data_IF_759235425899
#
_entry.id   IF_759235425899
#
_cell.length_a   1.000
_cell.length_b   1.000
_cell.length_c   1.000
_cell.angle_alpha   90.00
_cell.angle_beta   90.00
_cell.angle_gamma   90.00
#
_symmetry.space_group_name_H-M   'P 1'
#
loop_
_entity.id
_entity.type
_entity.pdbx_description
1 polymer ?
#
# COMPACT_ATOMS: atom_id res chain seq x y z
N UNK A 1 3.63 4.74 26.74
CA UNK A 1 3.26 3.12 25.81
C UNK A 1 4.37 2.80 26.55
N UNK A 2 4.43 1.07 27.30
CA UNK A 2 5.10 0.13 27.15
C UNK A 2 6.32 0.09 26.25
N UNK A 3 7.28 0.12 26.37
CA UNK A 3 8.60 -0.04 25.35
C UNK A 3 8.61 -1.45 24.30
N UNK A 4 7.94 -2.57 25.07
CA UNK A 4 7.67 -3.63 24.92
C UNK A 4 6.49 -3.68 24.06
N UNK A 5 5.56 -2.64 23.59
CA UNK A 5 4.34 -2.91 23.01
C UNK A 5 5.12 -1.59 21.29
N UNK A 6 5.22 -0.86 21.93
CA UNK A 6 6.38 -0.34 20.93
C UNK A 6 6.97 -0.84 20.08
N UNK A 7 7.59 -1.98 20.36
CA UNK A 7 8.49 -2.98 19.44
C UNK A 7 7.81 -3.69 18.92
N UNK A 8 6.88 -4.41 19.83
CA UNK A 8 5.92 -5.32 18.78
C UNK A 8 4.81 -4.70 17.21
N UNK A 9 4.56 -3.74 17.88
CA UNK A 9 3.87 -2.99 16.78
C UNK A 9 4.37 -2.38 15.46
N UNK A 10 5.69 -1.97 15.82
CA UNK A 10 6.93 -2.15 14.71
C UNK A 10 7.08 -3.14 13.97
N UNK A 11 7.45 -4.24 14.71
CA UNK A 11 7.30 -5.41 13.78
C UNK A 11 6.00 -6.39 13.04
N UNK A 12 5.30 -6.20 13.60
CA UNK A 12 4.01 -6.01 12.96
C UNK A 12 3.25 -5.13 11.77
N UNK A 13 3.86 -3.97 11.77
CA UNK A 13 3.29 -3.01 11.08
C UNK A 13 4.92 -3.70 9.59
N UNK A 14 5.89 -3.61 10.20
CA UNK A 14 7.05 -4.04 9.39
C UNK A 14 6.78 -5.53 8.16
N UNK A 15 6.03 -6.56 8.92
CA UNK A 15 5.61 -7.87 8.35
C UNK A 15 4.36 -7.11 7.47
N UNK A 16 3.37 -6.29 7.78
CA UNK A 16 2.01 -6.21 7.11
C UNK A 16 2.89 -5.49 5.97
N UNK A 17 3.66 -4.65 6.10
CA UNK A 17 4.37 -3.58 4.60
C UNK A 17 4.88 -4.82 3.97
N UNK A 18 5.51 -5.74 4.06
CA UNK A 18 6.30 -6.82 3.12
C UNK A 18 5.01 -7.26 2.59
N UNK A 19 4.37 -8.04 3.60
CA UNK A 19 3.06 -8.82 2.75
C UNK A 19 2.19 -7.78 1.57
N UNK A 20 2.08 -6.99 2.44
CA UNK A 20 0.91 -5.69 1.25
C UNK A 20 1.65 -5.20 0.02
N UNK A 21 2.77 -4.79 0.03
CA UNK A 21 3.48 -4.12 -0.85
C UNK A 21 4.09 -5.85 -1.82
N UNK A 22 4.08 -7.02 -1.39
CA UNK A 22 4.10 -8.19 -2.24
C UNK A 22 3.10 -8.22 -3.18
N UNK A 23 2.15 -8.54 -2.43
CA UNK A 23 0.99 -8.68 -2.63
C UNK A 23 0.59 -7.29 -3.81
N UNK A 24 0.81 -6.51 -3.94
CA UNK A 24 0.59 -5.35 -4.57
C UNK A 24 1.13 -5.40 -6.08
N UNK A 25 2.52 -5.73 -6.06
CA UNK A 25 3.18 -6.03 -7.00
C UNK A 25 2.87 -7.23 -7.66
N UNK A 26 2.60 -8.18 -7.04
CA UNK A 26 1.84 -9.70 -7.52
C UNK A 26 0.38 -9.34 -8.26
N UNK A 27 -0.68 -8.01 -7.82
CA UNK A 27 -1.32 -7.58 -8.77
C UNK A 27 -1.48 -7.60 -10.12
N UNK A 28 -0.12 -6.78 -10.14
CA UNK A 28 -0.01 -6.49 -11.54
C UNK A 28 -0.08 -7.14 -12.48
N UNK A 29 1.41 -8.56 -12.37
CA UNK A 29 1.09 -9.24 -13.86
C UNK A 29 0.09 -10.35 -13.51
N UNK A 30 -1.20 -10.37 -12.73
CA UNK A 30 -1.93 -10.88 -12.29
C UNK A 30 -3.35 -10.29 -13.16
N UNK A 31 -3.33 -9.03 -13.07
CA UNK A 31 -4.35 -8.09 -14.07
C UNK A 31 -3.75 -8.57 -15.50
N UNK A 32 -2.73 -8.19 -15.71
CA UNK A 32 -2.05 -8.28 -17.17
C UNK A 32 -2.40 -9.63 -17.89
N UNK A 33 -2.29 -10.46 -16.85
CA UNK A 33 -2.78 -11.82 -17.01
C UNK A 33 -4.12 -12.24 -17.52
N UNK A 34 -5.12 -11.58 -16.27
CA UNK A 34 -6.44 -11.39 -16.28
C UNK A 34 -7.02 -11.01 -17.59
N UNK A 35 -6.24 -9.67 -18.13
CA UNK A 35 -7.08 -8.80 -19.50
C UNK A 35 -6.56 -9.55 -20.64
N UNK A 36 -5.26 -10.63 -20.63
CA UNK A 36 -5.28 -11.37 -21.61
C UNK A 36 -5.78 -12.37 -21.73
N UNK A 37 -6.44 -13.15 -21.16
CA UNK A 37 -7.50 -14.12 -21.30
C UNK A 37 -8.85 -13.82 -21.56
N UNK A 38 -9.50 -12.02 -21.31
CA UNK A 38 -10.55 -11.53 -20.82
C UNK A 38 -11.15 -12.09 -19.90
N UNK A 39 -10.74 -12.52 -18.41
CA UNK A 39 -11.04 -12.47 -17.23
C UNK A 39 -11.27 -11.01 -16.36
N UNK A 40 -11.95 -11.07 -15.36
CA UNK A 40 -12.59 -10.08 -14.80
C UNK A 40 -11.24 -10.06 -13.77
N UNK A 41 -11.23 -8.31 -14.01
CA UNK A 41 -10.25 -8.19 -13.67
C UNK A 41 -10.51 -6.83 -12.03
N UNK A 42 -11.86 -6.79 -12.06
CA UNK A 42 -12.77 -6.31 -10.64
C UNK A 42 -12.12 -6.64 -9.26
N UNK A 43 -11.74 -8.42 -9.23
CA UNK A 43 -10.94 -9.08 -7.98
C UNK A 43 -10.02 -8.56 -7.14
N UNK A 44 -8.94 -8.38 -8.32
CA UNK A 44 -7.85 -8.07 -8.41
C UNK A 44 -7.58 -6.51 -7.66
N UNK A 45 -8.26 -5.48 -8.45
CA UNK A 45 -8.36 -4.25 -8.33
C UNK A 45 -8.94 -4.08 -6.79
N UNK A 46 -9.70 -4.52 -6.55
CA UNK A 46 -10.78 -4.48 -5.05
C UNK A 46 -9.58 -4.88 -4.13
N UNK A 47 -9.30 -6.19 -4.21
CA UNK A 47 -8.30 -6.48 -3.08
C UNK A 47 -7.21 -5.81 -3.27
N UNK A 48 -6.43 -5.27 -4.52
CA UNK A 48 -5.34 -4.43 -4.33
C UNK A 48 -5.74 -2.92 -3.67
N UNK A 49 -6.94 -2.76 -4.06
CA UNK A 49 -7.07 -1.46 -3.17
C UNK A 49 -7.11 -1.86 -1.38
N UNK A 50 -7.52 -2.75 -1.23
CA UNK A 50 -7.83 -3.48 0.35
C UNK A 50 -6.05 -3.56 0.61
N UNK A 51 -5.63 -4.30 -0.04
CA UNK A 51 -3.56 -3.96 0.49
C UNK A 51 -3.31 -2.56 0.62
N UNK A 52 -3.53 -1.75 -0.42
CA UNK A 52 -2.95 -0.71 -0.53
C UNK A 52 -3.19 -0.12 0.68
N UNK A 53 -4.23 0.21 1.01
CA UNK A 53 -5.12 0.78 2.34
C UNK A 53 -4.16 0.09 3.74
N UNK A 54 -4.45 -1.14 3.54
CA UNK A 54 -3.49 -1.46 4.95
C UNK A 54 -1.99 -1.81 4.75
N UNK A 55 -1.42 -1.70 3.36
CA UNK A 55 0.01 -1.03 3.58
C UNK A 55 0.11 0.44 4.17
N UNK A 56 -0.10 1.04 3.40
CA UNK A 56 -0.45 2.64 4.27
C UNK A 56 -0.16 3.28 5.79
N UNK A 57 -1.70 2.20 5.92
CA UNK A 57 -1.60 2.55 7.55
C UNK A 57 -0.41 1.78 8.30
N UNK A 58 0.26 0.88 7.53
CA UNK A 58 1.28 -0.17 8.00
C UNK A 58 3.01 0.95 8.31
N UNK A 59 2.66 1.66 7.20
CA UNK A 59 3.71 2.49 6.59
C UNK A 59 4.11 3.58 7.82
N UNK A 60 2.39 4.03 8.25
CA UNK A 60 2.42 6.05 9.04
C UNK A 60 2.75 5.06 10.49
N UNK A 61 2.46 3.82 10.91
CA UNK A 61 2.49 3.22 12.32
C UNK A 61 3.73 3.19 12.25
N UNK A 62 4.42 2.61 11.49
CA UNK A 62 5.93 2.34 11.38
C UNK A 62 7.14 3.55 11.63
N UNK A 63 5.98 4.65 10.48
CA UNK A 63 7.28 5.67 10.92
C UNK A 63 6.97 6.23 11.68
N UNK A 64 5.78 6.43 12.48
CA UNK A 64 5.49 7.14 13.89
C UNK A 64 5.95 6.36 14.65
N UNK A 65 6.05 5.43 14.93
CA UNK A 65 6.46 4.24 16.01
C UNK A 65 8.08 4.35 16.21
N UNK A 66 8.88 4.47 15.25
CA UNK A 66 10.39 4.64 15.12
C UNK A 66 10.91 5.99 14.61
N UNK A 67 10.04 7.03 14.78
CA UNK A 67 10.12 8.63 14.89
C UNK A 67 11.82 8.81 15.79
N UNK A 68 11.57 8.03 16.64
CA UNK A 68 12.85 8.97 17.68
C UNK A 68 14.23 7.52 17.46
N UNK A 69 14.05 6.71 16.51
CA UNK A 69 15.12 5.85 16.19
C UNK A 69 15.80 6.60 14.83
N UNK A 70 16.99 6.44 14.99
CA UNK A 70 18.03 7.00 13.66
C UNK A 70 17.48 5.97 12.80
N UNK A 71 17.36 7.06 11.09
CA UNK A 71 16.92 6.61 9.81
C UNK A 71 18.01 5.71 9.16
N UNK A 72 17.80 4.22 9.51
CA UNK A 72 17.67 2.84 9.03
C UNK A 72 16.87 2.44 7.38
N UNK A 73 17.60 1.64 6.77
CA UNK A 73 17.00 1.12 5.53
C UNK A 73 15.31 0.55 5.36
N UNK A 74 14.95 0.16 6.87
CA UNK A 74 13.27 0.28 7.26
C UNK A 74 12.55 1.24 6.96
N UNK A 75 13.13 2.29 7.68
CA UNK A 75 12.45 3.84 7.20
C UNK A 75 12.43 4.10 6.09
N UNK A 76 13.79 4.21 5.44
CA UNK A 76 13.50 4.89 3.63
C UNK A 76 12.71 3.66 3.09
N UNK A 77 12.80 2.36 3.37
CA UNK A 77 11.55 1.60 2.75
C UNK A 77 10.09 2.18 2.85
N UNK A 78 9.89 1.99 3.70
CA UNK A 78 8.33 2.95 4.83
C UNK A 78 8.23 3.86 3.65
N UNK A 79 9.06 4.89 3.68
CA UNK A 79 8.78 6.59 3.39
C UNK A 79 8.83 6.21 1.84
N UNK A 80 9.40 5.21 1.10
CA UNK A 80 9.58 4.92 -0.01
C UNK A 80 7.91 4.54 -0.57
N UNK A 81 7.65 3.61 0.32
CA UNK A 81 6.41 3.06 0.18
C UNK A 81 5.19 3.94 0.24
N UNK A 82 5.24 4.53 1.09
CA UNK A 82 4.33 5.51 0.94
C UNK A 82 4.16 6.53 0.34
N UNK A 83 4.75 7.35 -0.39
CA UNK A 83 5.16 7.87 -1.21
C UNK A 83 4.56 7.49 -2.63
N UNK A 84 4.98 6.13 -2.63
CA UNK A 84 4.61 5.25 -3.88
C UNK A 84 2.92 4.94 -3.87
N UNK A 85 2.36 4.38 -2.68
CA UNK A 85 0.96 3.89 -2.18
C UNK A 85 0.22 5.55 -2.50
N UNK A 86 0.61 7.27 -2.35
CA UNK A 86 -0.04 7.87 -2.49
C UNK A 86 -0.07 8.77 -3.87
N UNK A 87 1.52 8.55 -4.44
CA UNK A 87 1.05 8.59 -5.72
C UNK A 87 0.08 7.72 -6.54
N UNK A 88 0.26 6.33 -6.33
CA UNK A 88 -1.04 5.55 -6.49
C UNK A 88 -2.33 5.94 -6.72
N UNK A 89 -2.67 6.38 -5.46
CA UNK A 89 -3.99 6.95 -4.62
C UNK A 89 -4.51 8.45 -5.55
N UNK A 90 -2.95 8.78 -5.54
CA UNK A 90 -3.79 10.56 -6.08
C UNK A 90 -4.35 9.92 -7.86
N UNK A 91 -3.45 9.11 -8.28
CA UNK A 91 -3.56 8.68 -9.98
C UNK A 91 -5.40 8.04 -10.21
N UNK A 92 -5.32 6.79 -8.87
CA UNK A 92 -6.92 6.40 -8.63
C UNK A 92 -7.68 8.14 -8.94
N UNK A 93 -7.56 8.57 -7.93
CA UNK A 93 -8.40 9.57 -7.45
C UNK A 93 -8.61 10.68 -9.04
N UNK A 94 -7.39 11.04 -9.44
CA UNK A 94 -7.66 12.21 -10.65
C UNK A 94 -8.02 11.19 -11.38
N UNK A 95 -8.06 9.47 -12.61
CA UNK A 95 -9.00 8.86 -13.32
C UNK A 95 -10.04 8.85 -12.72
N UNK A 96 -10.82 8.98 -11.50
CA UNK A 96 -12.29 8.65 -11.19
C UNK A 96 -12.21 10.54 -11.34
N UNK A 97 -11.81 11.24 -10.89
CA UNK A 97 -12.45 12.34 -11.16
C UNK A 97 -12.75 13.36 -12.63
N UNK A 98 -11.71 12.66 -13.57
CA UNK A 98 -11.82 12.97 -14.84
C UNK A 98 -12.67 12.15 -15.99
N UNK A 99 -12.56 10.78 -15.15
CA UNK A 99 -13.67 9.91 -15.86
C UNK A 99 -15.21 9.99 -15.26
N UNK A 100 -15.57 10.79 -14.42
CA UNK A 100 -16.67 11.01 -13.76
C UNK A 100 -17.11 12.33 -13.77
N UNK A 101 -16.60 12.86 -15.25
CA UNK A 101 -17.68 14.49 -15.65
C UNK A 101 -18.80 14.13 -15.94
N UNK A 102 -19.47 15.01 -16.60
CA UNK A 102 -21.14 14.82 -16.28
C UNK A 102 -21.30 14.44 -17.77
N UNK A 103 -21.30 13.09 -18.54
CA UNK A 103 -21.83 12.34 -19.55
C UNK A 103 -23.13 11.35 -19.01
N UNK A 104 -23.17 11.15 -17.89
CA UNK A 104 -24.86 10.59 -17.46
C UNK A 104 -25.86 11.58 -17.85
#
# INVERSE_FOLDING_TARGET
MPLSAISAVARVSRRVLVVTAAYILGCIPAILLAERYGWTQTPFHLTQLIAVVLCLLSCIVFLATTRSSPFRLWQWLASVALVLLLLWLALVAYIILTYSGPEG
#
